data_IF_429658043413
#
_entry.id   IF_429658043413
#
_cell.length_a   1.000
_cell.length_b   1.000
_cell.length_c   1.000
_cell.angle_alpha   90.00
_cell.angle_beta   90.00
_cell.angle_gamma   90.00
#
_symmetry.space_group_name_H-M   'P 1'
#
loop_
_entity.id
_entity.type
_entity.pdbx_description
1 polymer ?
#
# COMPACT_ATOMS: atom_id res chain seq x y z
N UNK A 1 5.60 19.19 -6.89
CA UNK A 1 6.11 18.29 -5.78
C UNK A 1 5.13 17.10 -4.64
N UNK A 2 4.31 17.44 -4.20
CA UNK A 2 3.59 16.23 -3.63
C UNK A 2 2.97 15.59 -4.57
N UNK A 3 2.26 16.32 -4.97
CA UNK A 3 0.95 15.35 -6.60
C UNK A 3 2.45 14.90 -7.35
N UNK A 4 2.96 15.13 -7.87
CA UNK A 4 3.98 14.21 -8.51
C UNK A 4 4.90 12.92 -7.63
N UNK A 5 5.17 13.07 -6.12
CA UNK A 5 5.24 11.94 -5.97
C UNK A 5 4.26 11.13 -5.72
N UNK A 6 2.84 11.50 -5.27
CA UNK A 6 1.86 10.75 -5.45
C UNK A 6 1.43 9.95 -6.53
N UNK A 7 1.54 10.68 -8.22
CA UNK A 7 1.50 10.12 -9.41
C UNK A 7 2.80 9.23 -9.37
N UNK A 8 3.65 9.42 -9.03
CA UNK A 8 4.87 8.35 -9.35
C UNK A 8 4.65 7.12 -8.98
N UNK A 9 3.97 7.40 -7.11
CA UNK A 9 3.93 6.06 -6.58
C UNK A 9 2.60 5.25 -6.67
N UNK A 10 1.74 5.84 -7.41
CA UNK A 10 0.54 5.16 -8.15
C UNK A 10 1.14 4.96 -9.39
N UNK A 11 2.06 5.42 -10.14
CA UNK A 11 2.33 4.69 -11.62
C UNK A 11 2.62 3.35 -11.09
N UNK A 12 3.78 3.57 -10.11
CA UNK A 12 4.42 2.46 -9.68
C UNK A 12 3.39 1.31 -9.12
N UNK A 13 2.72 1.63 -8.23
CA UNK A 13 1.93 0.64 -8.03
C UNK A 13 1.09 -0.24 -9.44
N UNK A 14 0.65 0.52 -10.16
CA UNK A 14 0.34 -0.15 -11.47
C UNK A 14 0.99 -0.92 -12.48
N UNK A 15 2.51 -0.70 -12.40
CA UNK A 15 3.35 -1.39 -13.34
C UNK A 15 3.69 -2.29 -12.40
N UNK A 16 3.70 -2.85 -11.33
CA UNK A 16 3.98 -3.67 -10.11
C UNK A 16 3.27 -5.16 -10.94
N UNK A 17 4.11 -6.15 -11.25
CA UNK A 17 3.28 -7.79 -11.91
C UNK A 17 3.79 -8.26 -10.37
N UNK A 18 2.85 -9.00 -9.78
CA UNK A 18 2.50 -9.58 -9.00
C UNK A 18 1.41 -10.70 -9.00
N UNK A 19 1.42 -11.50 -7.74
CA UNK A 19 0.37 -12.21 -7.15
C UNK A 19 -1.16 -11.76 -7.32
N UNK A 20 -1.46 -10.61 -6.78
CA UNK A 20 -2.74 -9.36 -6.71
C UNK A 20 -1.81 -8.10 -6.96
N UNK A 21 -2.64 -8.18 -8.26
CA UNK A 21 -2.30 -6.58 -9.32
C UNK A 21 -3.63 -5.33 -8.74
N UNK A 22 -2.98 -4.74 -8.78
CA UNK A 22 -4.05 -2.89 -8.63
C UNK A 22 -3.56 -2.27 -10.04
N UNK A 23 -4.37 -2.49 -10.75
CA UNK A 23 -4.88 -1.69 -12.47
C UNK A 23 -5.32 -0.47 -12.40
N UNK A 24 -5.07 0.24 -13.60
CA UNK A 24 -5.49 1.15 -13.49
C UNK A 24 -6.58 2.12 -13.37
N UNK A 25 -7.30 1.03 -13.63
CA UNK A 25 -9.09 1.15 -13.66
C UNK A 25 -9.12 1.13 -11.54
N UNK A 26 -8.56 0.64 -11.03
CA UNK A 26 -8.86 0.18 -9.10
C UNK A 26 -8.14 1.71 -8.96
N UNK A 27 -6.96 2.35 -9.31
CA UNK A 27 -6.54 3.58 -9.42
C UNK A 27 -7.50 4.59 -9.77
N UNK A 28 -7.91 4.85 -10.91
CA UNK A 28 -8.57 5.53 -11.31
C UNK A 28 -10.52 5.81 -10.26
N UNK A 29 -10.74 4.54 -10.28
CA UNK A 29 -11.85 4.58 -9.61
C UNK A 29 -11.94 5.05 -7.95
N UNK A 30 -10.56 4.96 -7.67
CA UNK A 30 -10.18 5.45 -6.19
C UNK A 30 -9.93 6.98 -6.08
N UNK A 31 -9.32 7.33 -7.34
CA UNK A 31 -9.44 8.78 -7.33
C UNK A 31 -10.70 9.72 -7.08
N UNK A 32 -11.47 8.89 -7.89
CA UNK A 32 -12.92 9.51 -8.35
C UNK A 32 -13.61 9.69 -7.01
N UNK A 33 -13.21 8.79 -6.19
CA UNK A 33 -14.39 8.77 -5.10
C UNK A 33 -13.48 9.96 -3.56
N UNK A 34 -12.40 10.60 -3.92
CA UNK A 34 -11.54 11.23 -2.85
C UNK A 34 -11.11 12.64 -3.43
N UNK A 35 -10.90 13.56 -2.70
CA UNK A 35 -10.98 15.06 -3.00
C UNK A 35 -9.06 15.34 -2.62
N UNK A 36 -8.62 14.89 -1.98
CA UNK A 36 -7.35 14.99 -1.87
C UNK A 36 -6.24 13.92 -0.99
N UNK A 37 -5.02 13.43 -1.92
CA UNK A 37 -4.27 12.24 -1.96
C UNK A 37 -3.08 12.65 -1.24
N UNK A 38 -2.76 11.75 -0.76
CA UNK A 38 -1.43 11.94 -0.47
C UNK A 38 -1.35 10.26 -0.21
N UNK A 39 0.53 9.91 -0.50
CA UNK A 39 0.94 8.73 -0.19
C UNK A 39 2.36 8.22 -0.03
N UNK A 40 2.88 7.58 0.67
CA UNK A 40 4.10 7.15 1.35
C UNK A 40 4.78 5.91 0.35
N UNK A 41 6.34 5.69 0.96
CA UNK A 41 6.37 4.57 0.17
C UNK A 41 7.56 4.02 1.61
N UNK A 42 7.57 3.08 1.99
CA UNK A 42 8.70 2.60 3.02
C UNK A 42 9.07 1.32 2.41
N UNK A 43 9.95 0.84 3.11
CA UNK A 43 10.73 -0.33 2.89
C UNK A 43 11.48 -1.14 4.99
N UNK A 44 11.14 -2.33 4.59
CA UNK A 44 11.54 -2.86 5.83
C UNK A 44 12.26 -4.31 5.89
N UNK A 45 12.17 -5.09 7.04
CA UNK A 45 11.70 -6.71 6.78
C UNK A 45 10.73 -7.06 6.81
N UNK A 46 10.24 -8.10 6.28
CA UNK A 46 8.88 -8.96 6.29
C UNK A 46 7.93 -9.22 7.19
N UNK A 47 8.90 -9.13 8.30
CA UNK A 47 8.25 -9.53 9.78
C UNK A 47 7.62 -8.14 10.45
N UNK A 48 7.72 -6.93 9.80
CA UNK A 48 7.73 -5.77 10.41
C UNK A 48 6.45 -5.09 9.71
N UNK A 49 6.09 -5.91 8.91
CA UNK A 49 4.78 -5.03 7.36
C UNK A 49 3.14 -4.69 8.01
N UNK A 50 3.22 -5.44 9.22
CA UNK A 50 2.11 -5.16 9.74
C UNK A 50 2.34 -3.73 10.64
N UNK A 51 3.32 -3.62 11.39
CA UNK A 51 3.60 -2.34 12.09
C UNK A 51 4.31 -1.15 11.29
N UNK A 52 4.78 -1.34 9.95
CA UNK A 52 4.84 -0.45 9.12
C UNK A 52 3.78 -0.16 8.14
N UNK A 53 2.93 -0.59 7.98
CA UNK A 53 1.41 -0.68 7.72
C UNK A 53 0.91 0.29 8.21
N UNK A 54 0.66 0.33 9.50
CA UNK A 54 -0.35 1.08 10.51
C UNK A 54 0.80 2.20 10.73
N UNK A 55 1.77 2.08 11.09
CA UNK A 55 2.80 3.89 10.95
C UNK A 55 2.88 4.73 9.99
N UNK A 56 2.74 3.59 8.85
CA UNK A 56 2.46 4.66 7.63
C UNK A 56 1.38 5.24 7.36
N UNK A 57 0.22 4.48 7.77
CA UNK A 57 -1.25 5.07 7.93
C UNK A 57 -1.29 6.08 8.69
N UNK A 58 -1.04 5.91 9.93
CA UNK A 58 -0.49 7.14 11.01
C UNK A 58 -0.18 8.38 10.53
N UNK A 59 0.68 8.29 9.94
CA UNK A 59 1.83 8.91 9.40
C UNK A 59 1.11 10.17 8.67
N UNK A 60 0.77 9.60 7.43
CA UNK A 60 -0.14 10.02 6.35
C UNK A 60 -1.35 10.66 7.21
N UNK A 61 -2.56 10.14 7.85
CA UNK A 61 -3.21 10.73 8.48
C UNK A 61 -3.00 12.25 9.85
N UNK A 62 -1.91 12.16 9.91
CA UNK A 62 -1.53 12.91 11.05
C UNK A 62 -0.92 14.28 10.57
N UNK A 63 -0.13 14.02 8.86
CA UNK A 63 -0.07 15.20 8.41
C UNK A 63 -1.05 15.45 7.28
N UNK A 64 -1.99 15.17 7.62
CA UNK A 64 -3.52 15.92 6.58
C UNK A 64 -4.16 16.46 7.38
N UNK A 65 -3.98 16.66 8.65
CA UNK A 65 -4.62 17.58 10.02
C UNK A 65 -6.14 16.61 10.64
N UNK A 66 -5.96 15.03 10.53
CA UNK A 66 -6.69 14.08 11.13
C UNK A 66 -7.91 14.26 9.93
N UNK A 67 -7.80 14.75 8.46
CA UNK A 67 -8.69 14.73 7.67
C UNK A 67 -9.48 13.57 7.62
N UNK A 68 -11.03 13.35 7.02
CA UNK A 68 -11.64 12.14 7.11
C UNK A 68 -10.84 10.89 6.37
N UNK A 69 -10.24 9.92 6.35
CA UNK A 69 -9.89 8.51 5.38
C UNK A 69 -11.43 8.77 4.58
N UNK A 70 -11.34 8.91 3.46
CA UNK A 70 -12.12 8.39 2.24
C UNK A 70 -11.56 6.82 1.69
N UNK A 71 -10.67 6.14 1.27
CA UNK A 71 -10.28 5.43 0.61
C UNK A 71 -8.45 5.60 1.40
N UNK A 72 -8.50 3.87 1.49
CA UNK A 72 -7.17 3.24 1.58
C UNK A 72 -6.80 2.31 0.20
N UNK A 73 -5.44 2.53 0.02
CA UNK A 73 -4.17 1.68 -1.11
C UNK A 73 -3.51 1.15 -0.96
N UNK A 74 -3.03 -0.16 -1.03
CA UNK A 74 -1.94 -0.03 -0.34
C UNK A 74 -1.22 -1.16 -1.65
N UNK A 75 0.06 -1.56 -1.91
CA UNK A 75 0.75 -2.83 -2.16
C UNK A 75 2.12 -3.00 -1.60
N UNK A 76 2.18 -4.58 -1.41
CA UNK A 76 3.07 -5.06 -0.75
C UNK A 76 4.20 -5.31 -1.86
N UNK A 77 5.20 -5.44 -1.98
CA UNK A 77 6.50 -5.60 -2.97
C UNK A 77 7.29 -6.66 -2.23
N UNK A 78 7.58 -7.91 -2.51
CA UNK A 78 8.57 -8.91 -1.94
C UNK A 78 9.64 -9.59 -3.16
N UNK A 79 10.39 -9.86 -2.54
CA UNK A 79 11.27 -10.57 -3.46
C UNK A 79 10.74 -11.50 -4.38
N UNK A 80 10.62 -12.30 -5.61
CA UNK A 80 10.14 -12.98 -6.51
C UNK A 80 10.53 -14.43 -5.84
N UNK A 81 11.66 -14.87 -5.28
CA UNK A 81 12.31 -15.97 -5.00
C UNK A 81 11.26 -16.84 -3.21
N UNK A 82 10.38 -15.55 -2.74
CA UNK A 82 10.05 -16.19 -1.87
C UNK A 82 9.10 -16.96 -1.55
N UNK A 83 8.85 -17.72 -0.23
CA UNK A 83 7.81 -18.98 0.28
C UNK A 83 6.73 -17.89 1.04
N UNK A 84 5.85 -17.01 -0.09
CA UNK A 84 4.79 -16.52 0.29
C UNK A 84 3.77 -16.98 1.42
N UNK A 85 4.05 -17.97 1.45
CA UNK A 85 2.76 -18.99 2.26
C UNK A 85 2.99 -18.89 3.70
N UNK A 86 3.68 -18.44 4.26
CA UNK A 86 3.90 -18.30 6.17
C UNK A 86 4.13 -17.13 6.10
N UNK A 87 4.19 -15.99 5.28
CA UNK A 87 3.84 -14.39 5.66
C UNK A 87 2.47 -14.15 5.24
N UNK A 88 1.62 -14.90 4.33
CA UNK A 88 0.22 -14.49 4.17
C UNK A 88 -0.71 -14.13 5.27
N UNK A 89 -0.43 -15.04 6.55
CA UNK A 89 -1.78 -14.97 7.48
C UNK A 89 -1.23 -13.43 8.22
N UNK A 90 0.21 -13.05 8.14
CA UNK A 90 0.33 -12.25 9.02
C UNK A 90 -0.06 -10.88 8.19
N UNK A 91 -0.28 -10.52 6.46
CA UNK A 91 -0.92 -9.78 5.83
C UNK A 91 -1.86 -9.74 6.21
N UNK A 92 -2.98 -10.73 6.47
CA UNK A 92 -4.21 -10.96 6.00
C UNK A 92 -5.23 -10.33 7.38
N UNK A 93 -4.18 -10.64 8.45
CA UNK A 93 -4.91 -9.94 9.90
C UNK A 93 -4.57 -8.79 9.98
N UNK A 94 -3.99 -7.97 9.22
CA UNK A 94 -3.89 -6.32 8.95
C UNK A 94 -4.61 -6.16 8.07
N UNK A 95 -5.34 -6.46 6.80
CA UNK A 95 -5.94 -6.70 6.16
C UNK A 95 -7.62 -6.45 6.38
N UNK A 96 -7.80 -7.21 7.48
CA UNK A 96 -9.09 -7.78 8.18
C UNK A 96 -9.28 -6.46 9.24
N UNK A 97 -8.32 -5.69 9.80
CA UNK A 97 -8.51 -4.90 10.43
C UNK A 97 -8.74 -3.55 9.89
N UNK A 98 -8.55 -3.62 8.77
CA UNK A 98 -8.93 -2.28 7.93
C UNK A 98 -10.04 -2.52 6.93
N UNK A 99 -10.74 -3.38 7.29
CA UNK A 99 -11.96 -3.74 6.06
C UNK A 99 -13.30 -3.26 6.88
N UNK A 100 -13.51 -2.99 7.56
CA UNK A 100 -14.48 -2.95 8.09
C UNK A 100 -15.63 -1.64 7.90
N UNK A 101 -15.15 -0.88 7.75
CA UNK A 101 -15.61 0.83 7.81
C UNK A 101 -14.80 1.63 6.46
N UNK A 102 -13.81 1.04 5.75
CA UNK A 102 -12.82 1.89 4.34
C UNK A 102 -13.28 1.65 3.23
N UNK A 103 -13.42 2.34 2.37
CA UNK A 103 -12.85 1.34 0.90
C UNK A 103 -11.39 1.22 0.46
N UNK A 104 -11.13 -0.24 0.73
CA UNK A 104 -9.62 -0.84 0.84
C UNK A 104 -9.49 -1.27 -0.16
N UNK A 105 -8.45 -1.19 -1.16
CA UNK A 105 -7.95 -1.55 -2.09
C UNK A 105 -6.22 -1.72 -1.90
N UNK A 106 -6.00 -3.59 -1.82
CA UNK A 106 -4.85 -4.15 -1.41
C UNK A 106 -4.07 -4.76 -3.26
N UNK A 107 -2.53 -5.10 -2.84
CA UNK A 107 -2.48 -5.45 -4.26
C UNK A 107 -0.90 -6.40 -3.49
N UNK A 108 -0.35 -7.51 -4.22
CA UNK A 108 1.15 -8.06 -3.54
C UNK A 108 1.62 -8.04 -5.00
N UNK A 109 3.16 -7.33 -5.23
CA UNK A 109 4.02 -7.56 -6.14
C UNK A 109 5.29 -8.11 -5.71
N UNK A 110 5.82 -8.53 -7.03
CA UNK A 110 7.33 -8.85 -7.06
C UNK A 110 7.96 -7.58 -7.49
N UNK A 111 9.26 -7.74 -6.55
CA UNK A 111 10.64 -6.91 -7.35
C UNK A 111 11.61 -7.86 -7.24
N UNK A 112 12.92 -7.62 -8.28
CA UNK A 112 14.02 -8.29 -8.19
C UNK A 112 14.97 -7.76 -7.63
N UNK A 113 15.20 -6.65 -7.11
CA UNK A 113 16.19 -6.13 -6.91
C UNK A 113 16.15 -6.08 -5.17
N UNK A 114 14.90 -6.42 -4.18
CA UNK A 114 14.52 -7.23 -2.67
C UNK A 114 15.58 -8.54 -2.57
N UNK A 115 16.19 -8.08 -1.55
CA UNK A 115 16.63 -9.49 -0.56
C UNK A 115 15.43 -10.28 0.09
N UNK A 116 15.59 -11.70 0.46
CA UNK A 116 14.54 -12.67 0.42
C UNK A 116 13.87 -12.44 2.09
N UNK A 117 14.37 -11.22 2.50
CA UNK A 117 13.41 -10.89 4.08
C UNK A 117 13.30 -9.45 3.88
N UNK A 118 13.40 -8.66 2.94
CA UNK A 118 12.81 -7.41 2.48
C UNK A 118 11.74 -7.51 2.10
N UNK A 119 10.85 -6.29 2.09
CA UNK A 119 9.83 -5.56 1.38
C UNK A 119 9.93 -4.41 1.32
N UNK A 120 8.87 -3.86 0.28
CA UNK A 120 8.58 -2.61 -0.06
C UNK A 120 7.12 -2.43 0.10
N UNK A 121 6.57 -1.03 0.49
CA UNK A 121 5.22 -0.92 0.89
C UNK A 121 5.36 0.76 0.16
N UNK A 122 4.15 0.61 -0.66
CA UNK A 122 3.53 1.74 -1.02
C UNK A 122 2.07 2.17 -0.33
N UNK A 123 2.15 2.68 0.21
CA UNK A 123 0.50 3.00 0.84
C UNK A 123 0.07 4.59 0.29
N UNK A 124 -1.52 4.31 -0.28
CA UNK A 124 -2.14 5.45 -0.54
C UNK A 124 -3.40 5.92 0.02
N UNK A 125 -3.27 7.12 0.59
CA UNK A 125 -4.44 7.59 1.50
C UNK A 125 -5.29 8.49 0.74
N UNK A 126 -6.75 8.37 0.46
CA UNK A 126 -7.51 9.35 0.06
C UNK A 126 -8.62 9.59 0.91
N UNK A 127 -8.72 11.45 1.01
CA UNK A 127 -9.47 12.33 2.11
C UNK A 127 -10.62 12.69 1.23
#
# INVERSE_FOLDING_TARGET
>A
MKTERVNSLLAEIVSSQGFINIDQNDVDSFKANVGDIDAEKVSGKIEEIGVMLDNAISSIIERNDSKQVKGLLFVIRLPQDNCFMENINNIHEVIDKLGEELECKWGISTMDNLQNDQFELIVVIGF
#
